data_IF_834828717002
#
_entry.id   IF_834828717002
#
_cell.length_a   1.000
_cell.length_b   1.000
_cell.length_c   1.000
_cell.angle_alpha   90.00
_cell.angle_beta   90.00
_cell.angle_gamma   90.00
#
_symmetry.space_group_name_H-M   'P 1'
#
loop_
_entity.id
_entity.type
_entity.pdbx_description
1 polymer ?
#
# COMPACT_ATOMS: atom_id res chain seq x y z
N UNK A 1 2.58 7.28 -13.67
CA UNK A 1 3.86 6.74 -13.02
C UNK A 1 4.45 7.86 -12.88
N UNK A 2 5.32 8.11 -11.62
CA UNK A 2 6.07 8.97 -11.54
C UNK A 2 7.28 8.58 -10.34
N UNK A 3 8.82 8.53 -11.09
CA UNK A 3 9.68 7.92 -10.69
C UNK A 3 10.06 9.08 -10.10
N UNK A 4 10.33 8.88 -8.39
CA UNK A 4 11.43 9.84 -7.53
C UNK A 4 12.49 9.41 -7.13
N UNK A 5 13.93 9.91 -7.29
CA UNK A 5 15.04 9.44 -6.68
C UNK A 5 15.40 10.91 -5.25
N UNK A 6 16.02 9.55 -4.10
CA UNK A 6 16.57 10.05 -2.77
C UNK A 6 17.39 11.23 -3.18
N UNK A 7 18.07 12.16 -2.45
CA UNK A 7 19.15 13.18 -2.68
C UNK A 7 20.26 12.64 -2.05
N UNK A 8 21.49 13.16 -2.60
CA UNK A 8 22.49 12.54 -1.60
C UNK A 8 23.03 10.92 -1.01
N UNK A 9 22.79 9.97 -1.79
CA UNK A 9 23.39 9.39 -0.89
C UNK A 9 25.06 8.75 -2.29
N UNK A 10 26.24 8.52 -1.97
CA UNK A 10 27.55 8.20 -3.05
C UNK A 10 26.69 6.67 -4.26
N UNK A 11 25.94 6.10 -3.80
CA UNK A 11 25.71 4.67 -4.36
C UNK A 11 24.53 4.78 -5.13
N UNK A 12 23.67 5.35 -6.47
CA UNK A 12 22.82 5.31 -6.80
C UNK A 12 22.02 4.02 -7.16
N UNK A 13 23.03 3.26 -7.27
CA UNK A 13 22.71 1.80 -7.80
C UNK A 13 22.07 0.82 -6.98
N UNK A 14 22.15 0.75 -5.75
CA UNK A 14 22.02 0.07 -4.81
C UNK A 14 20.95 0.61 -3.84
N UNK A 15 20.10 1.27 -4.17
CA UNK A 15 19.11 2.12 -2.99
C UNK A 15 18.01 1.39 -3.10
N UNK A 16 17.32 0.45 -2.29
CA UNK A 16 16.07 0.12 -2.46
C UNK A 16 15.03 1.07 -3.18
N UNK A 17 13.84 -0.04 -3.54
CA UNK A 17 12.55 0.74 -4.22
C UNK A 17 11.45 0.89 -3.20
N UNK A 18 10.93 1.91 -3.53
CA UNK A 18 9.45 1.89 -2.80
C UNK A 18 8.36 2.17 -4.04
N UNK A 19 7.51 1.14 -4.26
CA UNK A 19 6.89 1.36 -5.11
C UNK A 19 5.04 1.12 -4.32
N UNK A 20 4.68 3.07 -4.44
CA UNK A 20 3.60 3.31 -4.01
C UNK A 20 2.19 3.11 -4.97
N UNK A 21 1.19 2.20 -4.80
CA UNK A 21 0.01 2.06 -5.28
C UNK A 21 -1.23 2.83 -4.67
N UNK A 22 -0.75 4.19 -5.09
CA UNK A 22 -1.73 5.04 -4.79
C UNK A 22 -3.23 4.63 -4.68
N UNK A 23 -4.59 5.20 -3.95
CA UNK A 23 -5.49 5.02 -4.02
C UNK A 23 -6.36 5.86 -4.55
N UNK A 24 -7.42 6.15 -5.17
CA UNK A 24 -8.51 6.38 -6.13
C UNK A 24 -8.56 7.98 -5.62
N UNK A 25 -8.15 8.97 -7.12
CA UNK A 25 -8.03 10.22 -6.80
C UNK A 25 -7.04 11.12 -5.87
N UNK A 26 -6.30 10.36 -5.52
CA UNK A 26 -4.90 10.56 -4.78
C UNK A 26 -4.55 12.05 -5.06
N UNK A 27 -4.79 13.44 -4.55
CA UNK A 27 -3.82 14.29 -5.31
C UNK A 27 -2.80 14.39 -4.91
N UNK A 28 -1.82 14.58 -6.15
CA UNK A 28 -0.05 14.22 -6.03
C UNK A 28 0.19 14.59 -4.81
N UNK A 29 0.06 15.71 -3.72
CA UNK A 29 0.57 16.49 -2.76
C UNK A 29 0.01 15.47 -1.84
N UNK A 30 -0.59 14.50 -1.23
CA UNK A 30 -1.21 13.44 -0.28
C UNK A 30 -0.22 12.42 -0.32
N UNK A 31 -0.24 11.87 -1.86
CA UNK A 31 0.88 10.71 -2.06
C UNK A 31 2.40 11.14 -2.04
N UNK A 32 2.44 12.40 -1.83
CA UNK A 32 4.39 12.50 -2.14
C UNK A 32 4.67 12.93 -0.47
N UNK A 33 3.60 13.03 0.56
CA UNK A 33 3.72 12.88 2.14
C UNK A 33 4.54 12.13 2.15
N UNK A 34 3.69 10.90 1.26
CA UNK A 34 3.96 8.92 1.48
C UNK A 34 5.53 8.79 1.39
N UNK A 35 5.80 8.84 -0.35
CA UNK A 35 6.73 9.63 -0.98
C UNK A 35 8.02 10.38 -0.32
N UNK A 36 7.55 11.11 0.11
CA UNK A 36 8.98 12.03 1.05
C UNK A 36 9.36 10.98 2.26
N UNK A 37 8.34 10.47 2.70
CA UNK A 37 8.93 9.51 4.02
C UNK A 37 9.75 8.29 3.76
N UNK A 38 9.68 7.69 2.41
CA UNK A 38 10.33 6.72 1.21
C UNK A 38 12.16 7.60 1.06
N UNK A 39 11.59 8.24 0.35
CA UNK A 39 12.91 9.35 0.17
C UNK A 39 13.52 9.30 1.23
N UNK A 40 13.25 10.54 2.55
CA UNK A 40 14.21 10.54 3.76
C UNK A 40 14.70 9.35 4.09
N UNK A 41 14.38 8.02 3.76
CA UNK A 41 14.97 6.97 4.51
C UNK A 41 16.12 6.26 3.52
N UNK A 42 16.37 7.24 2.09
CA UNK A 42 17.14 6.80 1.07
C UNK A 42 16.70 5.86 0.20
N UNK A 43 14.97 5.39 -0.12
CA UNK A 43 14.42 5.03 -0.66
C UNK A 43 14.11 5.53 -2.38
N UNK A 44 14.45 5.31 -3.28
CA UNK A 44 13.67 6.03 -4.55
C UNK A 44 12.72 5.31 -4.52
N UNK A 45 11.51 5.61 -5.27
CA UNK A 45 9.78 6.02 -5.15
C UNK A 45 9.12 6.01 -6.15
N UNK A 46 8.72 4.66 -6.75
CA UNK A 46 7.76 4.42 -8.26
C UNK A 46 6.44 4.72 -7.46
N UNK A 47 5.87 5.84 -8.50
CA UNK A 47 4.45 6.09 -7.80
C UNK A 47 3.17 5.61 -8.77
N UNK A 48 2.54 4.83 -8.52
CA UNK A 48 1.04 4.31 -9.34
C UNK A 48 -0.23 5.08 -9.05
N UNK A 49 -0.48 5.51 -9.85
CA UNK A 49 -1.75 5.94 -9.56
C UNK A 49 -2.77 5.67 -10.93
N UNK A 50 -3.91 5.00 -10.53
CA UNK A 50 -5.13 4.97 -11.71
C UNK A 50 -6.62 5.97 -11.43
N UNK A 51 -7.09 6.02 -12.17
CA UNK A 51 -8.18 7.10 -12.23
C UNK A 51 -9.19 6.49 -11.77
N UNK A 52 -10.68 6.68 -11.74
CA UNK A 52 -11.36 5.77 -11.52
C UNK A 52 -12.05 4.88 -12.65
N UNK A 53 -12.16 5.83 -13.71
CA UNK A 53 -12.35 5.17 -14.77
C UNK A 53 -11.42 4.61 -15.50
N UNK A 54 -10.36 4.38 -15.00
CA UNK A 54 -9.32 3.36 -15.08
C UNK A 54 -9.40 2.14 -14.45
N UNK A 55 -10.03 1.91 -13.42
CA UNK A 55 -10.39 1.08 -12.47
C UNK A 55 -11.50 0.38 -12.48
N UNK A 56 -12.61 0.98 -13.42
CA UNK A 56 -13.44 0.17 -13.37
C UNK A 56 -13.25 -0.78 -15.22
N UNK A 57 -12.65 -0.49 -15.70
CA UNK A 57 -12.21 -1.51 -16.92
C UNK A 57 -11.11 -2.01 -16.62
N UNK A 58 -10.82 -3.59 -16.13
CA UNK A 58 -9.69 -3.65 -15.78
C UNK A 58 -8.37 -3.88 -16.57
N UNK A 59 -8.80 -3.91 -18.12
CA UNK A 59 -7.69 -3.70 -19.51
C UNK A 59 -6.78 -2.45 -19.03
N UNK A 60 -7.09 -1.56 -19.06
CA UNK A 60 -6.47 0.08 -18.29
C UNK A 60 -6.02 -0.50 -17.55
N UNK A 61 -6.13 -0.69 -15.62
CA UNK A 61 -5.26 -1.32 -14.73
C UNK A 61 -4.24 -2.27 -15.72
N UNK A 62 -4.58 -3.80 -16.08
CA UNK A 62 -3.35 -4.83 -16.52
C UNK A 62 -2.56 -3.91 -17.64
N UNK A 63 -2.73 -2.93 -18.29
CA UNK A 63 -2.42 -2.02 -19.30
C UNK A 63 -0.87 -1.33 -18.15
N UNK A 64 -1.67 -0.81 -17.20
CA UNK A 64 -0.95 0.01 -16.38
C UNK A 64 0.25 -0.81 -15.73
N UNK A 65 -0.33 -2.10 -14.99
CA UNK A 65 0.80 -3.14 -14.29
C UNK A 65 1.35 -3.48 -15.26
N UNK A 66 1.43 -3.57 -16.47
CA UNK A 66 2.20 -4.30 -17.36
C UNK A 66 3.56 -2.85 -17.73
N UNK A 67 2.98 -2.20 -18.08
CA UNK A 67 3.68 -0.75 -18.25
C UNK A 67 4.71 -0.51 -17.00
N UNK A 68 4.41 -1.00 -15.56
CA UNK A 68 5.01 -0.95 -14.61
C UNK A 68 6.08 -2.06 -14.04
N UNK A 69 5.45 -3.19 -14.60
CA UNK A 69 6.53 -4.14 -15.26
C UNK A 69 7.52 -4.27 -15.52
N UNK A 70 7.52 -3.48 -16.75
CA UNK A 70 8.04 -2.93 -17.90
C UNK A 70 9.24 -2.20 -17.27
N UNK A 71 8.96 -0.57 -16.63
CA UNK A 71 9.83 -0.36 -15.82
C UNK A 71 10.75 -0.87 -15.11
N UNK A 72 10.15 -1.45 -14.12
CA UNK A 72 10.93 -2.19 -13.09
C UNK A 72 12.05 -3.32 -13.55
N UNK A 73 11.76 -3.76 -15.00
CA UNK A 73 12.96 -4.46 -15.54
C UNK A 73 14.08 -3.63 -16.11
N UNK A 74 13.74 -2.56 -16.65
CA UNK A 74 14.25 -1.13 -17.04
C UNK A 74 15.04 -0.58 -16.03
N UNK A 75 14.95 -0.47 -14.76
CA UNK A 75 15.36 0.37 -13.74
C UNK A 75 16.14 -0.49 -13.24
N UNK A 76 15.92 -2.72 -13.48
CA UNK A 76 17.05 -3.33 -13.11
C UNK A 76 18.56 -3.24 -13.13
N UNK A 77 18.99 -2.35 -11.97
CA UNK A 77 20.67 -2.80 -11.95
C UNK A 77 20.83 -4.05 -10.90
N UNK A 78 21.46 -5.24 -11.11
CA UNK A 78 21.34 -6.32 -10.34
C UNK A 78 21.47 -5.78 -8.44
N UNK A 79 20.18 -6.43 -7.96
CA UNK A 79 19.94 -6.59 -6.79
C UNK A 79 19.87 -5.64 -6.01
N UNK A 80 18.84 -4.70 -6.67
CA UNK A 80 17.84 -3.36 -5.98
C UNK A 80 16.59 -4.17 -5.10
N UNK A 81 16.48 -4.26 -4.07
CA UNK A 81 15.20 -4.63 -3.46
C UNK A 81 14.26 -3.96 -3.46
N UNK A 82 13.03 -4.31 -3.37
CA UNK A 82 11.93 -3.50 -3.70
C UNK A 82 10.79 -3.91 -2.47
N UNK A 83 10.56 -2.63 -1.94
CA UNK A 83 9.14 -2.60 -1.42
C UNK A 83 7.86 -2.10 -1.91
N UNK A 84 6.56 -2.89 -1.82
CA UNK A 84 5.20 -2.26 -2.09
C UNK A 84 4.77 -1.83 -0.88
N UNK A 85 4.04 -1.08 -1.55
CA UNK A 85 3.23 0.06 -0.59
C UNK A 85 1.78 0.12 -0.87
N UNK A 86 0.57 -0.59 -0.82
CA UNK A 86 -0.75 -0.45 -1.59
C UNK A 86 -1.53 0.09 -0.38
N UNK A 87 -2.57 1.66 -0.71
CA UNK A 87 -3.34 2.43 -0.68
C UNK A 87 -5.20 2.09 -0.65
N UNK A 88 -5.65 1.61 -0.25
CA UNK A 88 -7.06 1.26 -0.10
C UNK A 88 -7.19 0.60 -1.67
N UNK A 89 -7.81 1.05 -2.97
CA UNK A 89 -7.82 0.31 -4.18
C UNK A 89 -6.28 -0.56 -4.26
N UNK A 90 -5.32 0.28 -4.03
CA UNK A 90 -3.60 -0.32 -3.97
C UNK A 90 -4.03 -1.67 -3.45
N UNK A 91 -4.56 -2.36 -2.89
CA UNK A 91 -5.12 -3.97 -2.98
C UNK A 91 -5.17 -4.72 -4.45
N UNK A 92 -6.30 -4.13 -4.77
CA UNK A 92 -6.77 -4.76 -5.84
C UNK A 92 -5.51 -4.39 -7.14
N UNK A 93 -4.51 -3.51 -7.02
CA UNK A 93 -3.84 -2.99 -8.12
C UNK A 93 -2.51 -3.99 -8.00
N UNK A 94 -2.06 -4.81 -6.58
CA UNK A 94 -1.50 -5.43 -5.76
C UNK A 94 -1.58 -6.76 -6.84
N UNK A 95 -3.05 -7.52 -6.61
CA UNK A 95 -3.28 -8.51 -6.92
C UNK A 95 -3.48 -8.43 -8.73
N UNK A 96 -3.52 -7.58 -9.58
CA UNK A 96 -3.33 -7.33 -10.77
C UNK A 96 -1.49 -7.75 -11.00
N UNK A 97 -1.25 -6.93 -9.92
CA UNK A 97 0.56 -7.43 -10.14
C UNK A 97 0.78 -8.43 -9.85
N UNK A 98 0.34 -9.22 -9.29
CA UNK A 98 0.37 -10.78 -8.64
C UNK A 98 0.42 -11.64 -9.54
N UNK A 99 -0.86 -11.66 -10.18
CA UNK A 99 -1.86 -12.12 -11.36
C UNK A 99 -0.40 -12.08 -12.90
N UNK A 100 0.05 -11.10 -12.96
CA UNK A 100 0.60 -11.12 -14.05
C UNK A 100 2.54 -11.70 -13.60
N UNK A 101 2.28 -11.73 -12.41
CA UNK A 101 3.75 -12.10 -11.90
C UNK A 101 3.90 -13.76 -12.00
N UNK A 102 2.54 -14.31 -12.04
CA UNK A 102 2.75 -15.18 -11.90
C UNK A 102 2.08 -16.26 -13.71
N UNK A 103 1.74 -15.55 -13.84
CA UNK A 103 1.39 -16.05 -15.84
C UNK A 103 2.78 -15.69 -16.44
N UNK A 104 3.43 -15.16 -16.19
CA UNK A 104 4.86 -14.86 -16.88
C UNK A 104 6.48 -15.32 -16.07
N UNK A 105 6.44 -16.08 -15.30
CA UNK A 105 7.20 -16.29 -13.99
C UNK A 105 8.90 -16.30 -14.66
N UNK A 106 8.87 -16.51 -15.51
CA UNK A 106 10.38 -16.35 -16.55
C UNK A 106 10.47 -15.36 -17.01
N UNK A 107 9.92 -14.28 -17.28
CA UNK A 107 9.87 -13.10 -17.45
C UNK A 107 9.98 -12.25 -16.31
N UNK A 108 9.20 -12.32 -15.64
CA UNK A 108 9.19 -11.34 -14.23
C UNK A 108 10.29 -12.30 -13.17
N UNK A 109 11.29 -12.56 -13.11
CA UNK A 109 11.69 -13.60 -12.08
C UNK A 109 12.82 -12.79 -11.25
N UNK A 110 13.59 -11.93 -12.13
CA UNK A 110 14.18 -10.89 -11.44
C UNK A 110 13.47 -9.86 -10.67
N UNK A 111 11.77 -9.47 -11.06
CA UNK A 111 11.00 -8.50 -10.32
C UNK A 111 10.93 -9.61 -8.72
N UNK A 112 10.41 -10.76 -9.01
CA UNK A 112 10.09 -11.59 -7.60
C UNK A 112 11.50 -11.32 -7.08
N UNK A 113 12.50 -11.89 -7.30
CA UNK A 113 14.09 -11.86 -6.60
C UNK A 113 13.87 -10.49 -6.11
N UNK A 114 13.59 -9.89 -6.43
CA UNK A 114 13.94 -8.44 -6.25
C UNK A 114 13.06 -7.96 -4.81
N UNK A 115 11.48 -8.22 -5.07
CA UNK A 115 10.70 -7.94 -3.87
C UNK A 115 10.80 -8.42 -2.53
N UNK A 116 10.83 -7.66 -1.85
CA UNK A 116 11.18 -8.18 -0.36
C UNK A 116 10.11 -8.10 0.80
N UNK A 117 9.57 -7.06 0.70
CA UNK A 117 8.12 -6.98 1.22
C UNK A 117 6.93 -6.10 1.02
N UNK A 118 5.78 -5.79 2.01
CA UNK A 118 4.85 -6.01 1.68
C UNK A 118 3.90 -4.76 2.63
N UNK A 119 3.65 -3.70 2.54
CA UNK A 119 2.73 -2.51 3.34
C UNK A 119 1.44 -2.43 2.17
N UNK A 120 0.65 -2.33 3.39
CA UNK A 120 -0.67 -2.08 2.94
C UNK A 120 -1.48 -1.15 3.87
N UNK A 121 -2.11 -0.06 3.37
CA UNK A 121 -2.99 1.08 4.13
C UNK A 121 -4.20 0.94 3.57
N UNK A 122 -5.34 0.62 4.97
CA UNK A 122 -6.55 0.35 4.17
C UNK A 122 -6.67 -0.73 3.31
N UNK A 123 -6.28 -1.22 2.89
CA UNK A 123 -6.09 -2.30 1.37
C UNK A 123 -7.64 -2.44 1.29
N UNK A 124 -7.95 -2.15 -0.02
CA UNK A 124 -9.59 -2.65 -0.86
C UNK A 124 -9.22 -3.54 -2.15
N UNK A 125 -9.88 -4.80 -1.97
CA UNK A 125 -9.71 -5.57 -2.90
C UNK A 125 -10.96 -5.74 -3.36
N UNK A 126 -11.20 -6.33 -4.38
CA UNK A 126 -12.76 -6.85 -4.80
C UNK A 126 -13.79 -7.94 -3.74
N UNK A 127 -12.85 -8.75 -3.28
CA UNK A 127 -13.70 -9.44 -1.79
C UNK A 127 -14.10 -8.06 -0.97
N UNK A 128 -13.24 -7.17 -0.61
CA UNK A 128 -13.49 -6.22 -0.20
C UNK A 128 -15.03 -5.30 -0.37
N UNK A 129 -15.51 -5.58 -1.16
CA UNK A 129 -16.93 -4.89 -1.92
C UNK A 129 -18.00 -5.90 -1.76
N UNK A 130 -17.47 -6.00 0.25
CA UNK A 130 -19.18 -6.40 0.38
C UNK A 130 -20.67 -5.61 -0.09
N UNK A 131 -21.69 -6.39 -0.42
CA UNK A 131 -22.93 -5.59 -0.38
C UNK A 131 -23.12 -4.19 0.83
N UNK A 132 -22.51 -3.55 1.32
CA UNK A 132 -22.20 -2.42 2.13
C UNK A 132 -21.22 -1.31 1.66
N UNK A 133 -20.71 -1.80 0.54
CA UNK A 133 -19.68 -0.57 -0.01
C UNK A 133 -20.11 0.71 -0.57
N UNK A 134 -21.39 0.66 -0.75
CA UNK A 134 -22.82 1.77 -0.90
C UNK A 134 -23.30 2.02 -0.16
N UNK A 135 -23.41 1.70 0.73
CA UNK A 135 -23.87 2.13 2.13
C UNK A 135 -22.99 3.11 3.08
N UNK A 136 -21.85 2.93 2.74
CA UNK A 136 -20.30 3.81 3.44
C UNK A 136 -20.35 5.46 2.98
N UNK A 137 -20.42 5.15 1.64
CA UNK A 137 -19.69 6.64 0.37
C UNK A 137 -20.63 8.28 0.40
N UNK A 138 -21.79 7.26 1.21
CA UNK A 138 -22.79 8.62 1.06
C UNK A 138 -23.67 8.70 2.44
N UNK A 139 -23.42 9.54 3.56
CA UNK A 139 -24.58 9.91 4.46
C UNK A 139 -26.12 9.98 3.87
N UNK A 140 -26.08 10.14 2.95
CA UNK A 140 -27.59 10.33 2.45
C UNK A 140 -28.08 8.99 1.70
N UNK A 141 -29.40 8.76 2.64
CA UNK A 141 -30.20 7.18 2.27
C UNK A 141 -30.27 7.34 0.96
N UNK A 142 -30.77 8.35 -0.16
CA UNK A 142 -31.35 7.84 -1.16
C UNK A 142 -29.64 8.04 -2.35
N UNK A 143 -29.16 9.06 -2.01
CA UNK A 143 -27.65 8.67 -2.88
C UNK A 143 -27.20 7.34 -2.67
N UNK A 144 -26.97 6.96 -1.40
CA UNK A 144 -26.67 5.52 -1.02
C UNK A 144 -27.09 4.76 -1.84
N UNK A 145 -29.10 4.51 -2.10
CA UNK A 145 -29.49 3.04 -2.65
C UNK A 145 -29.16 3.43 -4.54
N UNK A 146 -29.07 4.60 -4.65
CA UNK A 146 -28.77 4.76 -6.22
C UNK A 146 -27.46 4.71 -6.71
N UNK A 147 -26.46 5.02 -5.64
CA UNK A 147 -25.02 4.51 -6.14
C UNK A 147 -24.89 3.25 -6.05
N UNK A 148 -25.11 2.37 -4.99
CA UNK A 148 -26.02 0.96 -4.80
C UNK A 148 -26.18 0.33 -5.68
N UNK A 149 -27.65 1.21 -6.35
CA UNK A 149 -28.20 0.31 -7.79
C UNK A 149 -26.84 0.57 -9.03
N UNK A 150 -26.53 1.76 -9.05
CA UNK A 150 -25.56 2.11 -10.12
C UNK A 150 -23.84 0.99 -9.94
N UNK A 151 -23.72 0.84 -9.60
CA UNK A 151 -22.85 -0.04 -8.74
C UNK A 151 -23.06 -1.86 -9.22
N UNK A 152 -24.27 -2.42 -8.62
CA UNK A 152 -24.77 -3.80 -8.79
C UNK A 152 -25.07 -3.73 -10.16
N UNK A 153 -26.12 -2.49 -10.81
CA UNK A 153 -26.40 -2.62 -12.09
C UNK A 153 -25.03 -2.29 -13.20
N UNK A 154 -23.75 -1.44 -12.63
CA UNK A 154 -22.45 -1.34 -13.24
C UNK A 154 -21.92 -3.58 -13.46
N UNK A 155 -22.06 -3.52 -12.03
CA UNK A 155 -21.42 -5.19 -11.79
C UNK A 155 -22.34 -6.50 -12.69
N UNK A 156 -23.66 -5.99 -12.77
CA UNK A 156 -24.83 -6.70 -13.36
C UNK A 156 -24.87 -6.76 -14.99
N UNK A 157 -24.24 -5.40 -15.15
CA UNK A 157 -24.26 -4.93 -16.88
C UNK A 157 -23.58 -5.23 -17.68
N UNK A 158 -21.84 -5.08 -16.61
CA UNK A 158 -20.85 -5.27 -17.44
C UNK A 158 -20.65 -7.16 -17.29
N UNK A 159 -20.13 -7.42 -18.32
CA UNK A 159 -19.82 -8.68 -19.14
C UNK A 159 -18.97 -9.63 -17.82
N UNK A 160 -19.51 -10.55 -17.88
CA UNK A 160 -19.07 -11.68 -16.85
C UNK A 160 -17.46 -11.68 -16.74
N UNK A 161 -17.12 -11.13 -17.74
CA UNK A 161 -15.45 -11.60 -18.23
C UNK A 161 -14.69 -10.21 -16.91
N UNK A 162 -15.54 -9.44 -16.89
CA UNK A 162 -14.75 -8.19 -16.32
C UNK A 162 -15.02 -8.62 -14.76
N UNK A 163 -16.14 -9.01 -14.06
CA UNK A 163 -15.89 -9.41 -12.64
C UNK A 163 -15.18 -10.34 -12.72
N UNK A 164 -15.46 -11.44 -13.49
CA UNK A 164 -14.46 -12.80 -12.80
C UNK A 164 -13.04 -12.29 -12.89
N UNK A 165 -12.94 -11.10 -13.83
CA UNK A 165 -11.34 -10.72 -13.91
C UNK A 165 -10.96 -10.24 -12.51
N UNK A 166 -11.90 -9.12 -11.99
CA UNK A 166 -11.90 -8.71 -10.57
C UNK A 166 -11.78 -9.77 -9.77
N UNK A 167 -12.43 -10.68 -9.67
CA UNK A 167 -12.60 -11.89 -8.62
C UNK A 167 -10.93 -12.15 -8.50
N UNK A 168 -10.54 -12.79 -9.84
CA UNK A 168 -9.16 -13.08 -9.77
C UNK A 168 -8.23 -12.35 -9.36
N UNK A 169 -7.91 -11.26 -9.52
CA UNK A 169 -7.11 -10.04 -8.69
C UNK A 169 -7.57 -10.61 -7.30
N UNK A 170 -8.51 -10.73 -6.57
CA UNK A 170 -8.96 -10.83 -5.57
C UNK A 170 -8.56 -11.63 -4.56
N UNK A 171 -8.54 -13.18 -5.66
CA UNK A 171 -8.50 -14.34 -5.34
C UNK A 171 -6.92 -14.40 -5.42
N UNK A 172 -6.13 -13.91 -6.69
CA UNK A 172 -4.38 -13.52 -6.21
C UNK A 172 -3.64 -12.81 -4.91
N UNK A 173 -4.78 -11.58 -4.72
CA UNK A 173 -4.42 -10.82 -3.64
C UNK A 173 -4.40 -11.72 -2.08
N UNK A 174 -5.49 -12.56 -2.07
CA UNK A 174 -6.13 -13.25 -1.11
C UNK A 174 -4.83 -14.50 -1.22
N UNK A 175 -4.24 -15.00 -2.38
CA UNK A 175 -3.60 -15.70 -2.30
C UNK A 175 -2.27 -15.70 -1.50
N UNK A 176 -1.07 -14.40 -2.36
CA UNK A 176 -0.04 -13.86 -1.84
C UNK A 176 0.78 -14.43 -2.12
N UNK A 177 1.11 -14.89 -3.48
CA UNK A 177 2.12 -16.16 -4.19
C UNK A 177 3.79 -15.50 -4.27
N UNK A 178 3.82 -14.27 -3.33
CA UNK A 178 5.05 -14.07 -3.13
C UNK A 178 5.35 -14.74 -1.70
N UNK A 179 4.61 -14.67 -0.34
CA UNK A 179 4.71 -15.12 0.72
C UNK A 179 5.83 -14.13 1.53
N UNK A 180 5.94 -13.06 0.94
CA UNK A 180 6.68 -11.92 1.89
C UNK A 180 6.71 -11.31 3.17
N UNK A 181 7.38 -10.83 4.24
CA UNK A 181 6.64 -10.12 5.06
C UNK A 181 5.78 -8.88 4.81
N UNK A 182 4.45 -8.89 5.27
CA UNK A 182 3.78 -7.80 5.53
C UNK A 182 3.51 -7.04 6.64
N UNK A 183 2.98 -5.82 6.11
CA UNK A 183 2.58 -4.79 7.39
C UNK A 183 0.99 -4.35 6.88
N UNK A 184 0.55 -4.18 8.09
CA UNK A 184 -0.83 -4.33 7.41
C UNK A 184 -1.11 -2.80 8.66
N UNK A 185 -1.88 -1.44 8.06
CA UNK A 185 -1.96 -0.51 8.68
C UNK A 185 -3.45 -0.40 8.48
N UNK A 186 -4.55 0.16 9.63
CA UNK A 186 -5.85 0.07 9.03
C UNK A 186 -6.53 0.44 10.49
N UNK A 187 -7.78 0.68 10.48
CA UNK A 187 -8.81 1.64 11.78
C UNK A 187 -9.67 0.59 11.89
N UNK A 188 -10.50 0.01 13.06
CA UNK A 188 -11.52 -0.51 13.74
C UNK A 188 -12.83 0.11 12.82
N UNK A 189 -12.82 1.39 12.53
CA UNK A 189 -14.17 1.99 12.35
C UNK A 189 -13.91 1.99 10.85
N UNK A 190 -12.72 2.08 10.16
CA UNK A 190 -12.86 2.11 8.61
C UNK A 190 -13.58 1.45 7.56
N UNK A 191 -14.65 2.11 6.92
CA UNK A 191 -15.60 1.32 6.63
C UNK A 191 -15.67 0.66 5.12
N UNK A 192 -14.19 1.25 4.61
CA UNK A 192 -14.02 0.44 3.43
C UNK A 192 -13.26 -0.15 3.28
N UNK A 193 -12.00 0.12 4.21
CA UNK A 193 -11.04 -1.02 4.47
C UNK A 193 -11.59 -1.87 5.83
N UNK A 194 -12.19 -2.72 5.32
CA UNK A 194 -12.87 -3.06 6.97
C UNK A 194 -12.03 -3.68 7.44
N UNK A 195 -12.28 -3.53 8.76
CA UNK A 195 -11.39 -4.19 9.39
C UNK A 195 -11.53 -6.04 9.61
N UNK A 196 -12.52 -6.48 9.83
CA UNK A 196 -12.53 -8.14 9.59
C UNK A 196 -12.14 -8.41 8.44
N UNK A 197 -11.99 -8.06 7.45
CA UNK A 197 -12.08 -8.36 6.21
C UNK A 197 -10.41 -8.22 6.20
N UNK A 198 -10.18 -7.56 6.53
CA UNK A 198 -8.25 -7.44 6.29
C UNK A 198 -7.52 -8.25 7.75
N UNK A 199 -8.25 -8.39 9.08
CA UNK A 199 -7.99 -9.43 9.47
C UNK A 199 -7.70 -10.91 9.30
N UNK A 200 -8.89 -10.95 8.28
CA UNK A 200 -9.27 -12.57 7.53
C UNK A 200 -7.96 -12.80 6.96
N UNK A 201 -7.68 -11.60 5.91
CA UNK A 201 -6.53 -11.53 5.00
C UNK A 201 -5.23 -12.22 5.38
N UNK A 202 -4.66 -11.38 7.23
CA UNK A 202 -3.55 -11.30 7.71
C UNK A 202 -3.83 -12.85 8.71
N UNK A 203 -4.92 -13.32 9.04
CA UNK A 203 -4.91 -14.68 9.39
C UNK A 203 -4.88 -15.49 8.34
N UNK A 204 -5.27 -15.40 7.59
CA UNK A 204 -4.59 -16.91 6.15
C UNK A 204 -2.94 -17.05 6.04
N UNK A 205 -2.75 -15.25 5.74
CA UNK A 205 -1.41 -15.43 5.47
C UNK A 205 -0.33 -15.69 6.80
N UNK A 206 -0.91 -15.54 8.04
CA UNK A 206 -0.14 -16.22 9.11
C UNK A 206 0.09 -17.67 8.98
N UNK A 207 -1.24 -18.38 9.20
CA UNK A 207 -1.39 -19.80 8.33
C UNK A 207 -1.24 -20.48 7.95
N UNK A 208 -0.20 -19.71 6.46
CA UNK A 208 0.81 -19.92 5.32
C UNK A 208 2.32 -20.03 5.83
N UNK A 209 2.33 -19.46 7.08
CA UNK A 209 3.70 -18.77 6.89
C UNK A 209 4.29 -17.46 7.25
N UNK A 210 3.84 -16.77 6.70
CA UNK A 210 4.01 -15.26 6.21
C UNK A 210 4.61 -14.48 7.48
N UNK A 211 4.99 -13.81 7.43
CA UNK A 211 5.54 -13.05 8.70
C UNK A 211 4.54 -11.40 8.24
N UNK A 212 3.60 -11.60 9.19
CA UNK A 212 2.20 -10.48 9.36
C UNK A 212 2.67 -9.67 10.74
N UNK A 213 2.90 -8.48 10.22
CA UNK A 213 2.84 -7.30 11.27
C UNK A 213 1.44 -6.36 11.17
N UNK A 214 1.61 -5.79 12.30
CA UNK A 214 0.29 -5.03 12.21
C UNK A 214 0.10 -3.84 13.01
N UNK A 215 -0.81 -2.78 12.78
CA UNK A 215 -0.82 -1.70 13.42
C UNK A 215 -2.63 -1.28 13.07
N UNK A 216 -3.43 -1.73 14.27
CA UNK A 216 -4.73 -1.40 13.72
C UNK A 216 -5.26 0.70 15.20
N UNK A 217 -5.47 0.87 14.63
CA UNK A 217 -5.99 2.33 15.12
C UNK A 217 -7.61 2.16 15.68
N UNK A 218 -8.03 2.09 16.80
CA UNK A 218 -9.53 2.52 17.09
C UNK A 218 -10.07 3.30 16.35
N UNK A 219 -9.58 5.10 15.72
CA UNK A 219 -10.75 5.67 14.86
C UNK A 219 -9.44 6.38 14.41
N UNK A 220 -9.52 6.03 13.08
CA UNK A 220 -8.83 6.84 11.91
C UNK A 220 -9.93 6.59 10.96
N UNK A 221 -10.07 7.90 9.69
CA UNK A 221 -10.58 7.63 8.58
C UNK A 221 -9.93 6.95 7.64
N UNK A 222 -10.54 6.29 7.06
CA UNK A 222 -9.91 5.86 5.52
C UNK A 222 -8.67 6.71 5.17
N UNK A 223 -7.49 5.33 4.95
CA UNK A 223 -5.99 6.03 4.36
C UNK A 223 -5.58 7.25 5.21
N UNK A 224 -6.26 7.68 6.18
CA UNK A 224 -6.03 8.75 7.07
C UNK A 224 -5.23 8.78 8.41
N UNK A 225 -4.31 7.51 8.53
CA UNK A 225 -4.04 7.19 9.65
C UNK A 225 -2.34 7.84 9.67
N UNK A 226 -1.58 7.91 9.10
CA UNK A 226 -0.43 8.50 8.88
C UNK A 226 -1.12 10.58 9.26
N UNK A 227 -1.85 11.31 8.98
CA UNK A 227 -1.80 12.51 9.06
C UNK A 227 -2.86 12.38 10.48
N UNK A 228 -3.49 11.44 11.12
CA UNK A 228 -4.36 11.50 12.44
C UNK A 228 -2.99 11.05 13.59
N UNK A 229 -2.44 10.36 13.38
CA UNK A 229 -1.08 9.45 13.97
C UNK A 229 0.41 9.24 13.66
N UNK A 230 0.98 10.42 12.78
CA UNK A 230 2.12 10.76 12.40
C UNK A 230 3.58 9.65 13.43
N UNK A 231 3.46 9.74 14.40
CA UNK A 231 4.52 9.16 15.13
C UNK A 231 4.43 7.56 14.91
N UNK A 232 3.41 7.10 15.47
CA UNK A 232 2.83 5.47 15.53
C UNK A 232 2.79 5.30 13.77
N UNK A 233 2.60 5.91 12.56
CA UNK A 233 2.36 5.13 11.46
C UNK A 233 3.29 5.11 11.32
N UNK A 234 4.56 5.89 11.25
CA UNK A 234 6.08 6.31 10.90
C UNK A 234 6.86 5.10 11.81
N UNK A 235 6.47 5.03 13.50
CA UNK A 235 7.63 4.21 14.28
C UNK A 235 6.83 2.07 13.73
N UNK A 236 5.92 2.08 12.72
CA UNK A 236 5.33 1.02 12.85
C UNK A 236 5.93 1.02 11.40
N UNK A 237 5.65 1.64 10.44
CA UNK A 237 6.24 1.80 8.86
C UNK A 237 8.30 1.22 9.11
N UNK A 238 9.01 2.22 10.12
CA UNK A 238 9.90 1.98 10.14
C UNK A 238 10.42 0.40 10.71
N UNK A 239 9.69 0.25 12.10
CA UNK A 239 10.54 -1.28 12.35
C UNK A 239 10.08 -2.12 11.46
N UNK A 240 8.54 -1.87 10.80
CA UNK A 240 8.97 -3.21 9.49
C UNK A 240 10.10 -3.03 8.29
N UNK A 241 10.57 -1.87 8.21
CA UNK A 241 11.49 -1.88 6.86
C UNK A 241 13.54 -2.31 7.58
N UNK A 242 13.12 -1.95 9.10
CA UNK A 242 14.09 -2.50 10.03
C UNK A 242 14.15 -4.27 9.99
N UNK A 243 13.18 -4.59 10.22
CA UNK A 243 13.05 -6.18 10.01
C UNK A 243 13.33 -6.95 8.85
N UNK A 244 13.13 -5.85 7.83
CA UNK A 244 13.55 -6.71 6.21
C UNK A 244 14.94 -5.85 6.07
N UNK A 245 15.82 -5.63 6.78
CA UNK A 245 17.56 -5.26 6.68
C UNK A 245 17.86 -3.99 5.72
N UNK A 246 16.64 -3.27 5.68
CA UNK A 246 16.91 -1.72 5.34
C UNK A 246 18.12 -0.88 5.64
N UNK A 247 17.88 -0.57 6.92
CA UNK A 247 19.04 0.13 8.06
C UNK A 247 20.35 -0.93 8.58
N UNK A 248 21.64 -0.16 8.28
CA UNK A 248 22.65 -0.68 9.02
C UNK A 248 22.52 -0.39 11.05
N UNK A 249 22.83 -1.35 11.45
CA UNK A 249 23.07 -0.80 12.82
C UNK A 249 23.05 0.49 13.33
N UNK A 250 24.28 1.28 12.66
CA UNK A 250 24.40 2.75 12.93
C UNK A 250 23.28 3.79 12.32
N UNK A 251 22.86 3.16 11.22
CA UNK A 251 21.69 4.12 11.02
C UNK A 251 20.02 3.93 12.01
N UNK A 252 20.21 2.94 12.01
CA UNK A 252 18.98 2.49 13.55
C UNK A 252 19.19 3.46 14.65
N UNK A 253 20.60 3.55 15.17
CA UNK A 253 21.07 4.42 16.25
C UNK A 253 20.75 5.50 16.05
N UNK A 254 20.68 6.02 14.96
CA UNK A 254 21.12 7.52 14.38
C UNK A 254 19.52 7.67 14.45
N UNK A 255 18.97 7.00 14.18
CA UNK A 255 17.03 7.38 13.88
C UNK A 255 16.98 7.24 15.47
N UNK A 256 16.98 6.49 16.10
CA UNK A 256 16.61 6.30 17.44
C UNK A 256 17.23 7.33 18.44
N UNK A 257 18.55 8.53 18.38
CA UNK A 257 18.91 9.38 18.89
C UNK A 257 18.17 10.37 18.61
N UNK A 258 17.82 10.86 17.17
CA UNK A 258 17.05 11.67 16.42
C UNK A 258 15.58 11.16 17.21
N UNK A 259 14.64 10.72 17.44
CA UNK A 259 13.51 10.47 17.72
C UNK A 259 13.50 10.89 19.06
N UNK A 260 14.66 10.65 20.30
CA UNK A 260 14.96 10.54 21.51
C UNK A 260 14.89 12.29 21.63
N UNK A 261 15.51 12.36 20.67
CA UNK A 261 16.17 14.25 20.81
C UNK A 261 14.98 14.76 20.97
N UNK A 262 13.68 14.75 19.49
CA UNK A 262 12.54 15.08 19.18
C UNK A 262 12.27 15.24 19.99
N UNK A 263 12.06 13.99 21.18
CA UNK A 263 10.98 13.67 22.16
C UNK A 263 11.43 14.90 23.46
N UNK A 264 12.50 14.87 23.35
CA UNK A 264 13.05 15.99 24.90
C UNK A 264 13.09 17.23 24.53
N UNK A 265 13.02 17.86 23.19
CA UNK A 265 12.27 18.73 22.96
C UNK A 265 10.92 19.31 23.05
N UNK A 266 10.32 18.58 21.98
CA UNK A 266 8.88 18.54 22.83
C UNK A 266 8.29 18.25 24.14
N UNK A 267 8.54 17.83 24.86
CA UNK A 267 8.53 17.72 26.65
C UNK A 267 8.73 18.88 27.38
N UNK A 268 10.16 19.86 26.33
CA UNK A 268 10.53 21.14 27.15
C UNK A 268 10.12 22.58 26.96
N UNK A 269 9.59 21.89 26.06
CA UNK A 269 7.85 23.20 24.96
C UNK A 269 7.01 23.37 25.99
N UNK A 270 6.42 21.72 26.20
CA UNK A 270 5.57 21.58 26.85
C UNK A 270 5.11 21.78 28.57
N UNK A 271 6.66 21.95 28.84
CA UNK A 271 6.59 22.27 30.40
C UNK A 271 6.43 23.93 30.65
N UNK A 272 7.24 24.56 29.69
CA UNK A 272 7.23 26.29 29.66
C UNK A 272 5.81 26.95 29.49
N UNK A 273 4.59 25.75 28.82
CA UNK A 273 3.30 26.61 28.77
C UNK A 273 2.48 26.64 30.09
N UNK A 274 2.87 25.99 31.00
CA UNK A 274 2.18 25.57 32.00
C UNK A 274 2.62 26.35 33.41
N UNK A 275 3.38 27.19 33.53
CA UNK A 275 4.01 27.93 34.23
C UNK A 275 2.85 29.73 34.19
#
# INVERSE_FOLDING_TARGET
MELRSAENRTDSERRPLAVLFGWLQAKKRHINKYGNLYLSKGFDVVTVQVPPSQVLWPRHTQAKISKLLSLLQEISKPSRPIVTHGFSVGGYLYGEMLLKLEQQPDKYADIRSRLVGQVFDSPVDFEGVPRGFSNVLVSNPLLRSTLRKLLETYLKVMQSQVTNHYLQSSKAFHNNSLDLPSLFLYSRIDPIGVAEIIEGVMDKWQKKGVAVSHKCWERTPHVSHFHHHPDQYVEALITFLESLGFFTPEQQELEREKDLQGKQQASTVSGVIRE
#
